data_IF_678389269524
#
_entry.id   IF_678389269524
#
_cell.length_a   1.000
_cell.length_b   1.000
_cell.length_c   1.000
_cell.angle_alpha   90.00
_cell.angle_beta   90.00
_cell.angle_gamma   90.00
#
_symmetry.space_group_name_H-M   'P 1'
#
loop_
_entity.id
_entity.type
_entity.pdbx_description
1 polymer ?
#
# COMPACT_ATOMS: atom_id res chain seq x y z
N UNK A 1 -12.07 0.05 -3.63
CA UNK A 1 -11.66 -0.04 -1.68
C UNK A 1 -12.86 0.22 -0.70
N UNK A 2 -12.21 0.38 0.72
CA UNK A 2 -13.29 0.65 1.37
C UNK A 2 -12.33 2.25 2.35
N UNK A 3 -13.41 2.96 2.57
CA UNK A 3 -13.10 4.13 3.32
C UNK A 3 -12.05 3.70 4.63
N UNK A 4 -11.17 4.74 4.97
CA UNK A 4 -10.26 4.73 6.29
C UNK A 4 -11.08 4.69 6.99
N UNK A 5 -11.08 4.10 9.00
CA UNK A 5 -11.19 4.94 9.92
C UNK A 5 -11.00 6.31 10.44
N UNK A 6 -12.25 6.67 11.03
CA UNK A 6 -11.77 8.25 11.76
C UNK A 6 -11.13 7.69 13.09
N UNK A 7 -9.87 8.55 13.51
CA UNK A 7 -8.97 8.52 14.71
C UNK A 7 -9.98 8.98 15.60
N UNK A 8 -9.80 8.22 16.88
CA UNK A 8 -10.33 8.13 17.67
C UNK A 8 -9.28 9.11 18.93
N UNK A 9 -10.24 9.07 20.92
CA UNK A 9 -9.66 9.35 21.50
C UNK A 9 -8.60 8.50 22.27
N UNK A 10 -8.71 7.15 21.40
CA UNK A 10 -7.63 6.04 21.84
C UNK A 10 -6.39 5.89 20.62
N UNK A 11 -6.25 6.49 19.92
CA UNK A 11 -5.13 6.70 18.87
C UNK A 11 -5.67 6.91 16.81
N UNK A 12 -4.64 6.92 16.12
CA UNK A 12 -5.02 7.37 14.79
C UNK A 12 -5.80 6.22 14.13
N UNK A 13 -6.49 6.86 13.27
CA UNK A 13 -7.65 6.14 12.38
C UNK A 13 -7.16 4.65 11.40
N UNK A 14 -7.31 3.76 11.37
CA UNK A 14 -6.18 2.78 10.14
C UNK A 14 -6.81 3.04 8.55
N UNK A 15 -6.21 2.71 8.19
CA UNK A 15 -6.17 3.52 6.62
C UNK A 15 -7.45 2.52 5.29
N UNK A 16 -7.67 2.89 5.33
CA UNK A 16 -8.95 2.15 3.70
C UNK A 16 -8.36 0.66 3.44
N UNK A 17 -8.86 0.01 3.48
CA UNK A 17 -8.77 -1.43 2.76
C UNK A 17 -8.79 -0.96 0.77
N UNK A 18 -7.43 -1.45 0.37
CA UNK A 18 -7.16 -1.26 -1.15
C UNK A 18 -8.02 -2.37 -1.62
N UNK A 19 -8.33 -2.13 -3.10
CA UNK A 19 -8.84 -2.97 -3.67
C UNK A 19 -8.15 -4.75 -4.22
N UNK A 20 -9.08 -5.70 -4.40
CA UNK A 20 -8.88 -7.01 -4.74
C UNK A 20 -7.78 -6.70 -6.02
N UNK A 21 -6.99 -7.52 -6.30
CA UNK A 21 -6.39 -7.35 -7.68
C UNK A 21 -7.26 -8.49 -8.26
N UNK A 22 -8.00 -8.03 -9.44
CA UNK A 22 -8.99 -8.16 -10.28
C UNK A 22 -8.22 -9.99 -11.22
N UNK A 23 -6.59 -9.39 -11.19
CA UNK A 23 -6.37 -10.28 -12.45
C UNK A 23 -5.96 -11.75 -11.70
N UNK A 24 -6.83 -12.67 -12.44
CA UNK A 24 -6.77 -14.11 -11.96
C UNK A 24 -5.11 -14.88 -11.79
N UNK A 25 -4.50 -15.38 -10.74
CA UNK A 25 -2.91 -15.92 -11.13
C UNK A 25 -2.14 -14.85 -11.15
N UNK A 26 -2.41 -13.58 -10.98
CA UNK A 26 -1.69 -12.49 -10.43
C UNK A 26 -1.09 -12.98 -9.06
N UNK A 27 0.60 -12.52 -9.19
CA UNK A 27 1.18 -12.54 -7.59
C UNK A 27 1.62 -11.02 -7.13
N UNK A 28 0.94 -10.05 -7.79
CA UNK A 28 0.91 -8.67 -7.58
C UNK A 28 0.34 -8.75 -6.19
N UNK A 29 0.42 -7.62 -5.83
CA UNK A 29 -0.10 -6.65 -4.58
C UNK A 29 0.16 -7.07 -3.10
N UNK A 30 -0.04 -7.10 -1.99
CA UNK A 30 -0.26 -6.98 -0.53
C UNK A 30 -1.08 -8.76 -0.50
N UNK A 31 0.03 -9.72 -0.33
CA UNK A 31 -0.79 -10.97 0.23
C UNK A 31 -1.33 -11.10 1.63
N UNK A 32 -2.76 -10.97 1.74
CA UNK A 32 -3.33 -11.40 3.06
C UNK A 32 -4.50 -12.27 3.01
N UNK A 33 -3.83 -13.24 3.74
CA UNK A 33 -4.82 -14.74 3.62
C UNK A 33 -4.92 -15.40 2.38
N UNK A 34 -4.39 -15.22 1.24
CA UNK A 34 -4.13 -15.89 0.11
C UNK A 34 -4.46 -14.76 -1.02
N UNK A 35 -5.21 -13.67 -0.41
CA UNK A 35 -5.80 -12.61 -1.08
C UNK A 35 -5.16 -11.83 -1.73
N UNK A 36 -4.88 -10.63 -2.89
CA UNK A 36 -4.09 -10.29 -3.05
C UNK A 36 -4.79 -8.83 -3.04
N UNK A 37 -4.35 -7.57 -2.49
CA UNK A 37 -4.60 -5.99 -2.04
C UNK A 37 -3.75 -5.31 -3.04
N UNK A 38 -4.82 -4.54 -3.68
CA UNK A 38 -3.52 -3.05 -4.43
C UNK A 38 -4.14 -1.62 -3.78
N UNK A 39 -3.52 -0.91 -4.04
CA UNK A 39 -3.68 0.54 -3.85
C UNK A 39 -4.37 0.87 -1.91
N UNK A 40 -4.07 0.58 -0.90
CA UNK A 40 -4.52 0.50 0.31
C UNK A 40 -3.99 1.73 1.16
N UNK A 41 -5.04 2.58 1.76
CA UNK A 41 -4.76 3.75 2.46
C UNK A 41 -3.69 3.76 3.51
N UNK A 42 -2.81 4.72 4.06
CA UNK A 42 -2.32 4.51 4.90
C UNK A 42 -3.03 4.89 6.01
N UNK A 43 -2.15 4.70 7.42
CA UNK A 43 -3.09 4.78 8.63
C UNK A 43 -2.20 6.23 9.10
N UNK A 44 -3.79 6.26 9.96
CA UNK A 44 -3.53 7.89 10.61
C UNK A 44 -2.33 8.61 11.89
N UNK A 45 -1.36 9.36 12.31
CA UNK A 45 -0.71 9.03 13.06
C UNK A 45 -1.59 9.53 14.59
N UNK A 46 -0.55 8.80 15.15
CA UNK A 46 -0.89 8.57 16.62
C UNK A 46 -0.69 10.13 17.23
N UNK A 47 -1.27 10.40 18.62
CA UNK A 47 -0.65 11.66 19.59
C UNK A 47 -0.18 11.48 20.74
N UNK A 48 1.30 12.10 20.56
CA UNK A 48 2.14 12.19 21.79
C UNK A 48 1.52 12.98 23.21
N UNK A 49 0.61 12.49 23.79
CA UNK A 49 0.37 12.78 25.15
C UNK A 49 0.87 12.13 26.41
N UNK A 50 1.19 12.58 27.76
CA UNK A 50 1.36 11.80 28.75
C UNK A 50 1.08 10.05 28.55
N UNK A 51 -0.23 9.83 28.00
CA UNK A 51 -0.29 8.75 27.33
C UNK A 51 -0.24 7.48 26.58
N UNK A 52 0.64 8.51 25.39
CA UNK A 52 0.63 8.08 24.43
C UNK A 52 -0.37 7.05 23.55
N UNK A 53 -0.85 7.69 22.72
CA UNK A 53 -1.08 7.08 22.17
C UNK A 53 -1.03 6.28 20.35
N UNK A 54 -1.68 5.23 19.92
CA UNK A 54 -0.63 4.88 18.49
C UNK A 54 -1.02 5.38 17.38
N UNK A 55 -0.22 4.92 16.43
CA UNK A 55 -0.66 5.59 15.19
C UNK A 55 -1.76 4.33 14.45
N UNK A 56 -2.61 4.79 13.32
CA UNK A 56 -3.44 2.97 13.16
C UNK A 56 -2.69 2.73 11.87
N UNK A 57 -3.06 1.29 11.93
CA UNK A 57 -2.77 0.42 10.80
C UNK A 57 -2.84 1.14 9.38
N UNK A 58 -1.91 0.74 8.60
CA UNK A 58 -2.10 0.92 7.52
C UNK A 58 -3.27 0.06 6.84
N UNK A 59 -3.89 0.36 5.87
CA UNK A 59 -5.13 -0.87 5.08
C UNK A 59 -4.52 -2.18 4.45
N UNK A 60 -4.90 -2.49 4.06
CA UNK A 60 -4.72 -3.98 3.19
C UNK A 60 -4.51 -3.46 1.42
N UNK A 61 -3.33 -4.03 0.85
CA UNK A 61 -3.20 -2.80 -0.18
C UNK A 61 -1.23 -2.21 -0.14
N UNK A 62 -1.20 -2.76 0.77
CA UNK A 62 0.22 -2.26 1.15
C UNK A 62 0.46 -0.52 1.69
N UNK A 63 -0.57 -0.15 2.46
CA UNK A 63 -0.59 1.26 3.14
C UNK A 63 0.10 0.72 4.14
N UNK A 64 0.89 1.82 4.45
CA UNK A 64 1.80 2.42 5.53
C UNK A 64 1.17 2.47 6.50
N UNK A 65 1.82 2.66 8.14
CA UNK A 65 0.92 2.73 9.41
C UNK A 65 1.44 3.71 9.91
N UNK A 66 0.63 5.14 10.11
CA UNK A 66 1.05 6.13 11.22
C UNK A 66 2.15 5.69 12.41
N UNK A 67 2.97 7.17 12.11
CA UNK A 67 3.87 6.45 13.69
C UNK A 67 3.27 6.74 14.73
N UNK A 68 3.12 6.08 15.30
CA UNK A 68 3.11 6.01 17.13
C UNK A 68 3.74 7.05 17.85
N UNK A 69 2.89 6.61 19.14
CA UNK A 69 3.36 7.87 20.36
C UNK A 69 4.93 8.32 20.21
N UNK A 70 5.11 8.70 21.04
CA UNK A 70 6.81 9.46 21.51
C UNK A 70 7.82 9.59 20.03
N UNK A 71 7.05 10.35 18.94
CA UNK A 71 7.44 10.74 17.85
C UNK A 71 8.29 9.84 17.07
N UNK A 72 7.49 9.56 16.21
CA UNK A 72 7.33 8.51 15.15
C UNK A 72 7.06 8.53 13.98
N UNK A 73 8.14 9.03 13.05
CA UNK A 73 7.41 9.11 11.89
C UNK A 73 6.33 7.77 11.17
N UNK A 74 5.88 8.36 10.41
CA UNK A 74 4.76 6.98 9.44
C UNK A 74 5.71 6.13 8.86
N UNK A 75 4.93 5.36 8.55
CA UNK A 75 5.80 4.14 7.56
C UNK A 75 5.54 4.23 6.32
N UNK A 76 6.54 4.30 5.40
CA UNK A 76 6.26 3.79 3.24
C UNK A 76 4.88 3.31 3.33
N UNK A 77 4.27 3.35 2.29
CA UNK A 77 3.60 2.81 1.64
C UNK A 77 4.36 1.31 0.74
N UNK A 78 3.85 0.20 1.04
CA UNK A 78 4.74 -0.76 0.41
C UNK A 78 5.17 -0.66 -1.01
N UNK A 79 6.12 -0.93 -1.93
CA UNK A 79 6.59 -0.79 -3.24
C UNK A 79 5.15 -1.90 -4.19
N UNK A 80 5.13 -1.02 -5.54
CA UNK A 80 4.19 -1.76 -6.13
C UNK A 80 2.49 -2.00 -5.92
N UNK A 81 2.53 -1.62 -5.00
CA UNK A 81 0.97 -1.93 -4.42
C UNK A 81 0.34 -0.43 -4.93
N UNK A 82 0.78 0.69 -4.57
CA UNK A 82 0.50 1.92 -5.16
C UNK A 82 -0.27 2.33 -3.69
N UNK A 83 0.26 1.95 -2.52
CA UNK A 83 -0.56 1.68 -1.34
C UNK A 83 -0.08 3.48 -0.76
N UNK A 84 -0.85 4.01 -0.07
CA UNK A 84 -1.11 4.98 0.61
C UNK A 84 0.47 5.05 1.97
N UNK A 85 1.19 6.40 2.00
CA UNK A 85 2.16 6.57 3.56
C UNK A 85 1.38 6.51 4.82
N UNK A 86 2.12 6.34 5.68
CA UNK A 86 1.24 6.41 7.18
C UNK A 86 1.99 8.10 7.31
N UNK A 87 0.82 8.74 8.18
CA UNK A 87 1.06 10.02 9.09
C UNK A 87 2.09 9.75 9.53
N UNK A 88 2.77 10.72 9.97
CA UNK A 88 3.29 10.92 11.16
C UNK A 88 2.95 11.05 12.44
N UNK A 89 3.28 11.04 13.56
CA UNK A 89 2.32 11.36 14.86
C UNK A 89 2.75 12.80 15.01
N UNK A 90 1.62 13.70 15.64
CA UNK A 90 1.28 14.92 16.37
C UNK A 90 2.27 14.76 17.45
N UNK A 91 3.33 15.77 17.43
CA UNK A 91 4.16 15.90 18.75
C UNK A 91 3.65 17.10 19.45
N UNK A 92 3.63 17.18 20.78
CA UNK A 92 3.23 17.93 22.35
C UNK A 92 4.35 18.67 22.58
N UNK A 93 5.21 19.84 22.25
CA UNK A 93 6.78 20.24 22.06
C UNK A 93 7.52 18.96 22.45
N UNK A 94 8.62 19.59 21.93
CA UNK A 94 10.20 19.37 21.95
C UNK A 94 10.11 17.93 21.31
N UNK A 95 9.35 17.46 20.64
CA UNK A 95 10.40 16.20 19.75
C UNK A 95 9.77 17.04 18.14
N UNK A 96 11.26 17.17 17.59
CA UNK A 96 11.68 17.55 15.67
C UNK A 96 10.40 17.07 14.99
N UNK A 97 10.06 18.31 14.21
CA UNK A 97 9.72 17.75 12.75
C UNK A 97 9.48 15.93 12.59
N UNK A 98 8.23 15.74 12.57
CA UNK A 98 8.33 14.39 12.28
C UNK A 98 7.39 14.10 10.85
N UNK A 99 8.26 13.32 9.97
CA UNK A 99 7.59 13.10 8.55
C UNK A 99 6.52 11.63 8.28
N UNK A 100 5.62 12.31 7.40
CA UNK A 100 4.70 11.06 6.96
C UNK A 100 5.79 10.08 5.88
N UNK A 101 5.16 8.79 5.79
CA UNK A 101 5.40 7.66 5.33
C UNK A 101 5.47 8.20 3.49
N UNK A 102 6.39 8.23 2.84
CA UNK A 102 6.25 8.11 1.15
C UNK A 102 5.11 7.03 0.95
N UNK A 103 4.82 7.66 -0.14
CA UNK A 103 3.40 6.32 -0.66
C UNK A 103 4.27 5.44 -1.54
N UNK A 104 3.98 4.04 -1.86
CA UNK A 104 4.41 3.36 -2.53
C UNK A 104 4.66 3.31 -4.03
N UNK A 105 5.33 2.66 -4.68
CA UNK A 105 5.37 3.02 -6.09
C UNK A 105 3.80 2.14 -5.97
N UNK A 106 3.72 2.51 -7.57
CA UNK A 106 2.58 2.12 -8.54
C UNK A 106 2.62 0.83 -9.42
N UNK A 107 2.00 -0.21 -9.73
CA UNK A 107 1.69 -1.19 -10.77
C UNK A 107 1.33 -1.34 -11.96
N UNK A 108 1.66 -1.60 -13.53
CA UNK A 108 0.98 -1.83 -14.43
C UNK A 108 0.95 -3.42 -14.46
N UNK A 109 -0.31 -3.74 -14.08
CA UNK A 109 -0.61 -5.54 -14.58
C UNK A 109 -1.57 -5.35 -16.14
N UNK A 110 -1.57 -6.23 -16.78
CA UNK A 110 -1.93 -6.12 -18.15
C UNK A 110 -2.23 -8.05 -18.50
N UNK A 111 -3.41 -8.52 -18.71
CA UNK A 111 -3.99 -9.91 -19.05
C UNK A 111 -4.31 -10.15 -19.93
N UNK A 112 -3.68 -10.88 -20.96
CA UNK A 112 -4.77 -11.40 -21.98
C UNK A 112 -4.98 -12.70 -21.99
N UNK A 113 -5.87 -13.26 -22.75
CA UNK A 113 -5.81 -14.70 -23.26
C UNK A 113 -5.29 -15.00 -23.91
N UNK A 114 -4.70 -16.23 -24.21
CA UNK A 114 -3.45 -17.17 -25.36
C UNK A 114 -2.45 -16.99 -24.53
N UNK A 115 -1.26 -17.52 -25.56
CA UNK A 115 -0.04 -17.53 -25.52
C UNK A 115 0.18 -16.46 -25.74
N UNK A 116 2.09 -15.86 -24.90
CA UNK A 116 2.42 -14.63 -25.48
C UNK A 116 2.70 -14.48 -26.47
N UNK A 117 2.31 -12.98 -27.21
CA UNK A 117 2.26 -12.24 -28.27
C UNK A 117 2.66 -10.77 -27.79
N UNK A 118 3.10 -10.78 -26.61
CA UNK A 118 3.91 -8.93 -26.31
C UNK A 118 5.25 -9.47 -25.41
N UNK A 119 6.25 -8.73 -25.48
CA UNK A 119 6.91 -8.76 -24.83
C UNK A 119 7.00 -7.70 -23.83
N UNK A 120 8.05 -7.60 -22.58
CA UNK A 120 8.25 -6.36 -21.78
C UNK A 120 7.14 -6.91 -20.15
N UNK A 121 8.15 -6.26 -19.13
CA UNK A 121 7.98 -6.60 -18.01
C UNK A 121 7.75 -7.96 -17.27
N UNK A 122 7.33 -8.07 -16.36
CA UNK A 122 7.53 -9.62 -15.76
C UNK A 122 6.36 -10.12 -16.16
N UNK A 123 6.67 -11.97 -17.14
CA UNK A 123 5.88 -12.40 -18.22
C UNK A 123 5.44 -13.69 -17.13
N UNK A 124 4.26 -14.00 -16.84
CA UNK A 124 3.70 -15.06 -16.57
C UNK A 124 2.33 -15.33 -16.91
N UNK A 125 1.91 -16.70 -16.77
CA UNK A 125 0.41 -17.25 -17.41
C UNK A 125 -0.23 -18.16 -16.17
N UNK A 126 -1.50 -17.60 -16.56
CA UNK A 126 -2.54 -18.33 -15.23
C UNK A 126 -4.25 -18.57 -16.19
N UNK A 127 -4.24 -19.76 -15.71
CA UNK A 127 -5.90 -20.01 -16.38
C UNK A 127 -6.02 -19.51 -17.76
N UNK A 128 -4.98 -19.91 -18.78
CA UNK A 128 -5.44 -19.93 -20.73
C UNK A 128 -5.13 -18.28 -21.01
N UNK A 129 -4.09 -17.56 -19.60
CA UNK A 129 -3.92 -15.94 -19.79
C UNK A 129 -2.30 -15.88 -19.97
N UNK A 130 -2.11 -15.00 -20.21
CA UNK A 130 -0.68 -14.09 -20.14
C UNK A 130 -0.70 -13.09 -19.59
N UNK A 131 0.05 -12.96 -18.39
CA UNK A 131 0.24 -11.51 -17.44
C UNK A 131 1.25 -10.95 -17.90
N UNK A 132 1.52 -9.73 -18.00
CA UNK A 132 2.65 -8.53 -18.43
C UNK A 132 2.53 -7.81 -16.62
N UNK A 133 3.82 -7.85 -15.98
CA UNK A 133 3.51 -6.77 -14.73
C UNK A 133 4.84 -6.38 -14.81
N UNK A 134 4.92 -4.79 -14.58
CA UNK A 134 5.58 -3.84 -14.51
C UNK A 134 5.40 -3.00 -13.36
N UNK A 135 6.36 -3.09 -12.40
CA UNK A 135 6.95 -2.53 -11.36
C UNK A 135 7.92 -1.50 -11.26
N UNK A 136 8.47 -0.99 -12.71
CA UNK A 136 8.90 0.04 -12.81
C UNK A 136 8.62 0.57 -14.09
N UNK A 137 9.02 1.23 -15.09
CA UNK A 137 9.12 2.03 -16.54
C UNK A 137 9.75 0.60 -17.02
N UNK A 138 8.44 0.95 -18.28
CA UNK A 138 9.24 -0.28 -19.52
C UNK A 138 7.94 -0.08 -20.55
N UNK A 139 8.20 -1.08 -21.31
CA UNK A 139 7.18 -0.59 -22.69
C UNK A 139 6.63 -2.00 -22.67
N UNK A 140 5.23 -2.22 -23.21
CA UNK A 140 4.59 -3.70 -24.31
C UNK A 140 5.03 -3.29 -25.62
N UNK A 141 5.51 -4.66 -25.79
CA UNK A 141 6.02 -4.42 -27.33
C UNK A 141 5.33 -5.94 -28.41
N UNK A 142 5.40 -5.77 -29.38
CA UNK A 142 5.02 -7.47 -30.04
C UNK A 142 6.01 -7.78 -29.96
N UNK A 143 6.30 -9.61 -29.83
CA UNK A 143 7.36 -10.29 -29.83
C UNK A 143 7.76 -10.93 -31.31
#
# INVERSE_FOLDING_TARGET
GADGANGTSSGGGVGGVGIVNPISGSTTGQNVGGTRYLAGGGGGGGYNNPSGKPGGAGGNGGGGAGGAANSNNGTAGTANTGGGGGAATVAQSSGGNKAGGAGGSGVVIISYAGSQVFSGGTVSSSGGNTIHTFGSDGSLAPS
#
